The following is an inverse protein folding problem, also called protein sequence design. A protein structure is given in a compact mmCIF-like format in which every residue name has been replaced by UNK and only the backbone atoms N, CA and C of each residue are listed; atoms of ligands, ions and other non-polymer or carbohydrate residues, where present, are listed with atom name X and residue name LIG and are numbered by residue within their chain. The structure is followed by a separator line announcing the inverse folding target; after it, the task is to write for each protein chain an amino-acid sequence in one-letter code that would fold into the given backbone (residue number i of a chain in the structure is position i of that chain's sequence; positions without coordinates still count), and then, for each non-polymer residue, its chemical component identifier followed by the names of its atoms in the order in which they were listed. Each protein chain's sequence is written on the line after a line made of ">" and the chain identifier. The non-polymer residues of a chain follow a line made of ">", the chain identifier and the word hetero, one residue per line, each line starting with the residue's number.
data_IF_301639341356
#
_entry.id   IF_301639341356
#
_cell.length_a   1.000
_cell.length_b   1.000
_cell.length_c   1.000
_cell.angle_alpha   90.00
_cell.angle_beta   90.00
_cell.angle_gamma   90.00
#
_symmetry.space_group_name_H-M   'P 1'
#
loop_
_entity.id
_entity.type
_entity.pdbx_description
1 polymer ?
#
# COMPACT_ATOMS: atom_id res chain seq x y z
N UNK A 1 19.82 24.32 5.10
CA UNK A 1 18.23 24.08 4.95
C UNK A 1 17.19 25.08 4.81
N UNK A 2 16.49 25.74 3.74
CA UNK A 2 15.56 26.43 3.78
C UNK A 2 14.13 25.89 3.68
N UNK A 3 13.25 26.41 4.85
CA UNK A 3 12.37 26.27 4.96
C UNK A 3 11.19 26.55 3.89
N UNK A 4 10.67 25.81 2.57
CA UNK A 4 9.78 26.70 1.54
C UNK A 4 8.06 26.81 2.09
N UNK A 5 7.80 28.01 1.66
CA UNK A 5 6.44 28.06 2.02
C UNK A 5 5.12 27.41 2.07
N UNK A 6 5.47 26.06 1.36
CA UNK A 6 4.67 24.88 1.43
C UNK A 6 5.21 23.77 2.75
N UNK A 7 6.29 24.03 3.38
CA UNK A 7 6.59 22.85 4.76
C UNK A 7 7.05 22.18 4.37
N UNK A 8 7.59 22.09 2.90
CA UNK A 8 8.64 21.19 2.58
C UNK A 8 10.59 21.91 2.62
N UNK A 9 11.13 21.01 3.16
CA UNK A 9 12.82 21.36 3.49
C UNK A 9 13.18 20.59 1.95
N UNK A 10 13.74 22.75 1.72
CA UNK A 10 14.86 22.17 0.01
C UNK A 10 16.11 21.50 0.54
N UNK A 11 16.81 20.30 0.08
CA UNK A 11 18.11 19.92 0.75
C UNK A 11 19.01 20.76 -0.03
N UNK A 12 19.94 21.90 0.31
CA UNK A 12 21.37 22.23 0.27
C UNK A 12 22.01 21.30 -0.33
N UNK A 13 22.24 20.95 -1.49
CA UNK A 13 23.79 20.51 -2.18
C UNK A 13 24.53 19.13 -1.00
N UNK A 14 24.07 18.06 -2.16
CA UNK A 14 24.97 16.90 -2.52
C UNK A 14 24.22 16.01 -3.29
N UNK A 15 24.42 15.93 -4.07
CA UNK A 15 23.78 14.80 -4.99
C UNK A 15 24.72 13.53 -4.27
N UNK A 16 23.70 12.65 -3.93
CA UNK A 16 24.28 11.33 -3.07
C UNK A 16 23.80 10.46 -4.37
N UNK A 17 24.76 9.06 -4.55
CA UNK A 17 24.11 7.96 -5.50
C UNK A 17 23.74 7.38 -4.34
N UNK A 18 22.27 7.45 -4.26
CA UNK A 18 21.39 6.29 -3.95
C UNK A 18 20.65 5.38 -5.24
N UNK A 19 20.96 4.29 -4.81
CA UNK A 19 20.46 3.36 -5.94
C UNK A 19 19.18 2.41 -5.48
N UNK A 20 18.41 2.17 -6.21
CA UNK A 20 17.28 1.66 -5.71
C UNK A 20 17.02 0.13 -6.66
N UNK A 21 17.30 -0.85 -6.61
CA UNK A 21 16.92 -1.67 -6.96
C UNK A 21 15.40 -3.25 -6.60
N UNK A 22 14.88 -3.51 -7.77
CA UNK A 22 13.99 -4.51 -6.97
C UNK A 22 13.81 -5.99 -8.15
N UNK A 23 15.09 -6.99 -7.72
CA UNK A 23 15.02 -7.76 -9.11
C UNK A 23 15.46 -7.24 -10.16
N UNK A 24 15.62 -7.56 -11.21
CA UNK A 24 16.40 -6.59 -12.03
C UNK A 24 15.95 -5.55 -12.59
N UNK A 25 14.74 -5.20 -11.68
CA UNK A 25 14.09 -3.36 -12.15
C UNK A 25 15.11 -2.51 -11.55
N UNK A 26 15.58 -1.50 -12.25
CA UNK A 26 16.16 0.04 -11.31
C UNK A 26 14.84 1.00 -11.24
N UNK A 27 14.96 1.22 -9.94
CA UNK A 27 13.93 1.81 -9.80
C UNK A 27 14.17 3.74 -10.23
N UNK A 28 13.64 4.60 -10.62
CA UNK A 28 14.20 5.90 -10.53
C UNK A 28 14.42 6.68 -8.87
N UNK A 29 15.62 7.48 -8.86
CA UNK A 29 16.13 7.93 -7.75
C UNK A 29 16.06 9.70 -7.74
N UNK A 30 15.95 10.45 -7.02
CA UNK A 30 16.60 11.35 -7.48
C UNK A 30 16.52 12.16 -5.57
N UNK A 31 17.77 12.80 -5.46
CA UNK A 31 18.21 13.57 -4.20
C UNK A 31 16.87 14.75 -4.21
N UNK A 32 16.36 15.16 -5.27
CA UNK A 32 15.40 16.76 -5.55
C UNK A 32 14.31 15.71 -5.32
N UNK A 33 13.39 16.77 -4.58
CA UNK A 33 12.03 16.21 -4.35
C UNK A 33 11.61 15.45 -5.70
N UNK A 34 9.93 14.98 -5.92
CA UNK A 34 9.34 13.88 -6.41
C UNK A 34 9.01 14.98 -7.46
N UNK A 35 9.50 16.58 -8.15
CA UNK A 35 9.35 16.56 -9.61
C UNK A 35 10.36 16.10 -10.36
N UNK A 36 11.50 15.93 -10.24
CA UNK A 36 12.21 15.26 -10.88
C UNK A 36 12.68 13.97 -11.46
N UNK A 37 11.31 12.93 -10.52
CA UNK A 37 11.10 11.60 -10.95
C UNK A 37 9.89 12.00 -12.29
N UNK A 38 10.32 11.39 -13.42
CA UNK A 38 8.88 10.76 -14.09
C UNK A 38 8.53 9.59 -13.97
N UNK A 39 6.81 9.65 -13.70
CA UNK A 39 5.99 8.87 -13.18
C UNK A 39 5.08 8.22 -14.41
N UNK A 40 5.92 8.39 -15.77
CA UNK A 40 5.31 7.72 -17.13
C UNK A 40 5.67 6.08 -17.19
N UNK A 41 7.21 5.92 -16.45
CA UNK A 41 7.39 4.35 -16.78
C UNK A 41 8.15 4.30 -15.75
N UNK A 42 7.61 3.97 -14.59
CA UNK A 42 7.83 3.61 -13.33
C UNK A 42 7.90 1.97 -13.21
N UNK A 43 9.00 1.47 -12.54
CA UNK A 43 9.13 0.12 -12.78
C UNK A 43 7.51 -0.56 -12.12
N UNK A 44 7.00 -1.51 -12.47
CA UNK A 44 5.80 -2.17 -12.13
C UNK A 44 5.82 -3.62 -10.98
N UNK A 45 5.78 -3.10 -9.81
CA UNK A 45 6.44 -4.08 -8.50
C UNK A 45 5.29 -4.81 -7.97
N UNK A 46 4.93 -5.03 -7.06
CA UNK A 46 3.88 -6.53 -6.48
C UNK A 46 4.32 -6.69 -4.76
N UNK A 47 2.82 -6.67 -4.58
CA UNK A 47 3.08 -6.72 -2.36
C UNK A 47 4.41 -8.19 -2.58
N UNK A 48 5.19 -8.02 -1.65
CA UNK A 48 6.03 -8.77 -1.03
C UNK A 48 6.94 -9.21 -1.90
N UNK A 49 7.26 -7.90 -3.19
CA UNK A 49 8.62 -7.44 -4.05
C UNK A 49 9.44 -6.47 -2.14
N UNK A 50 10.85 -6.65 -2.80
CA UNK A 50 11.89 -6.32 -2.22
C UNK A 50 12.49 -5.35 -2.74
N UNK A 51 12.59 -3.91 -2.54
CA UNK A 51 13.63 -3.08 -2.72
C UNK A 51 14.77 -2.99 -2.09
N UNK A 52 16.01 -3.45 -2.29
CA UNK A 52 17.02 -3.19 -1.94
C UNK A 52 17.56 -1.53 -2.32
N UNK A 53 18.10 -0.37 -0.91
CA UNK A 53 18.86 0.50 -1.13
C UNK A 53 19.98 0.76 -1.05
N UNK A 54 21.06 1.07 -1.87
CA UNK A 54 22.54 1.18 -1.60
C UNK A 54 23.15 2.59 -1.43
N UNK A 55 23.33 3.16 -0.76
CA UNK A 55 23.19 4.50 -0.50
C UNK A 55 25.25 5.02 -0.95
N UNK A 56 26.01 5.74 -1.82
CA UNK A 56 27.26 6.13 -1.69
C UNK A 56 27.32 6.66 -0.35
N UNK A 57 27.39 7.62 0.36
CA UNK A 57 27.26 7.98 1.82
C UNK A 57 26.58 7.29 2.41
N UNK A 58 27.22 5.99 3.14
CA UNK A 58 26.68 5.01 4.37
C UNK A 58 25.99 5.47 5.47
N UNK A 59 24.87 5.11 5.47
CA UNK A 59 24.19 5.82 6.48
C UNK A 59 24.18 5.40 7.96
N UNK A 60 24.55 6.23 9.37
CA UNK A 60 24.27 5.66 10.58
C UNK A 60 22.96 5.74 11.04
N UNK A 61 23.26 4.43 11.24
CA UNK A 61 22.13 3.92 12.34
C UNK A 61 20.80 3.36 10.92
N UNK A 62 19.28 3.52 11.28
CA UNK A 62 18.39 2.89 10.35
C UNK A 62 18.18 4.29 9.20
N UNK A 63 17.80 4.12 8.13
CA UNK A 63 17.20 5.22 7.24
C UNK A 63 15.51 5.09 7.63
N UNK A 64 14.80 5.67 7.44
CA UNK A 64 13.56 6.00 7.45
C UNK A 64 13.06 6.33 6.42
N UNK A 65 11.93 5.20 6.37
CA UNK A 65 11.24 5.19 4.49
C UNK A 65 9.78 5.72 5.08
N UNK A 66 9.31 6.82 4.13
CA UNK A 66 7.78 6.70 3.85
C UNK A 66 7.64 6.63 2.38
N UNK A 67 6.70 5.96 2.44
CA UNK A 67 5.59 5.47 1.75
C UNK A 67 4.48 6.20 1.38
N UNK A 68 4.10 6.88 0.52
CA UNK A 68 2.73 7.34 -0.14
C UNK A 68 2.13 7.24 -1.49
N UNK A 69 1.50 6.91 -1.52
CA UNK A 69 0.29 6.81 -2.92
C UNK A 69 0.04 8.79 -3.41
N UNK A 70 0.46 8.45 -4.50
CA UNK A 70 0.37 9.52 -5.31
C UNK A 70 -0.39 9.49 -6.83
N UNK A 71 -0.38 10.62 -7.48
CA UNK A 71 -1.14 10.27 -8.83
C UNK A 71 0.26 10.68 -9.64
N UNK A 72 -0.49 10.53 -11.04
CA UNK A 72 1.22 10.36 -12.42
C UNK A 72 1.43 11.74 -12.19
N UNK A 73 1.14 12.94 -11.62
CA UNK A 73 1.74 14.19 -11.86
C UNK A 73 2.69 14.11 -10.00
N UNK A 74 2.69 13.19 -9.32
CA UNK A 74 3.73 12.83 -8.13
C UNK A 74 3.01 13.35 -7.46
N UNK A 75 1.77 14.26 -6.99
CA UNK A 75 0.89 14.74 -6.09
C UNK A 75 0.50 13.83 -4.96
N UNK A 76 0.16 14.01 -4.01
CA UNK A 76 -0.40 13.11 -3.16
C UNK A 76 -2.06 12.77 -3.68
N UNK A 77 -2.15 11.72 -4.06
CA UNK A 77 -3.63 11.41 -4.31
C UNK A 77 -4.98 11.77 -3.35
N UNK A 78 -4.00 11.34 -1.79
CA UNK A 78 -5.17 11.68 -1.01
C UNK A 78 -4.98 12.45 0.01
N UNK A 79 -5.44 13.39 0.77
CA UNK A 79 -5.40 14.36 1.51
C UNK A 79 -5.16 14.02 2.92
N UNK A 80 -5.75 12.85 3.37
CA UNK A 80 -5.95 12.76 4.67
C UNK A 80 -5.40 11.11 5.24
N UNK A 81 -4.74 10.56 4.05
CA UNK A 81 -4.55 9.21 4.75
C UNK A 81 -2.74 9.52 5.32
N UNK A 82 -2.90 8.46 6.30
CA UNK A 82 -1.50 8.60 6.68
C UNK A 82 -0.52 7.89 5.70
N UNK A 83 0.83 8.81 5.94
CA UNK A 83 2.25 7.76 5.04
C UNK A 83 2.20 6.50 5.90
N UNK A 84 2.42 5.39 5.02
CA UNK A 84 3.59 4.39 5.94
C UNK A 84 4.49 5.03 5.92
N UNK A 85 5.26 4.85 7.38
CA UNK A 85 6.33 5.01 7.61
C UNK A 85 6.94 4.21 8.52
N UNK A 86 8.43 3.58 7.87
CA UNK A 86 8.95 2.86 8.49
C UNK A 86 10.68 2.79 8.82
N UNK A 87 11.67 1.95 9.72
CA UNK A 87 12.72 2.35 9.53
C UNK A 87 13.49 1.42 9.02
N UNK A 88 14.05 1.42 8.00
CA UNK A 88 14.75 0.38 7.59
C UNK A 88 16.51 0.13 8.24
N UNK A 89 16.91 -1.04 8.78
CA UNK A 89 17.88 -1.65 9.14
C UNK A 89 18.40 -1.67 8.21
N UNK A 90 20.24 -2.32 8.16
CA UNK A 90 21.10 -2.38 7.22
C UNK A 90 21.05 -4.09 7.11
N UNK A 91 20.89 -4.53 6.20
CA UNK A 91 21.47 -6.26 6.19
C UNK A 91 22.43 -6.27 5.44
N UNK A 92 22.69 -7.74 4.89
CA UNK A 92 24.07 -7.70 4.23
C UNK A 92 23.70 -7.29 2.87
N UNK A 93 22.55 -7.20 2.08
CA UNK A 93 22.37 -6.85 0.85
C UNK A 93 21.91 -5.64 0.78
N UNK A 94 22.60 -4.78 1.60
CA UNK A 94 21.73 -3.29 1.83
C UNK A 94 20.72 -3.29 3.19
N UNK A 95 19.92 -1.83 2.82
CA UNK A 95 18.48 -1.31 3.26
C UNK A 95 17.79 -2.07 2.73
N UNK A 96 16.74 -3.15 3.02
CA UNK A 96 15.38 -4.07 2.52
C UNK A 96 14.32 -3.14 2.68
N UNK A 97 13.62 -2.92 2.13
CA UNK A 97 12.12 -2.37 2.09
C UNK A 97 11.22 -3.19 1.28
N UNK A 98 10.54 -4.19 2.61
CA UNK A 98 9.46 -5.30 1.24
C UNK A 98 8.50 -4.31 1.25
N UNK A 99 7.70 -4.45 0.31
CA UNK A 99 6.22 -3.83 -0.10
C UNK A 99 5.53 -4.33 0.97
N UNK A 100 4.99 -3.78 1.84
CA UNK A 100 3.37 -4.48 2.26
C UNK A 100 2.15 -4.48 1.31
N UNK A 101 1.38 -4.99 1.96
CA UNK A 101 0.32 -4.63 1.17
C UNK A 101 -0.39 -3.38 1.52
N UNK A 102 -0.87 -2.17 0.65
CA UNK A 102 -0.91 -1.19 1.34
C UNK A 102 -2.53 -0.82 1.80
N UNK A 103 -3.03 -0.14 2.93
CA UNK A 103 -3.93 0.47 2.88
C UNK A 103 -4.70 1.16 2.42
N UNK A 104 -3.76 2.06 1.50
CA UNK A 104 -4.41 2.62 0.79
C UNK A 104 -4.48 2.42 -0.55
N UNK A 105 -4.22 1.47 -1.11
CA UNK A 105 -4.80 0.73 -2.30
C UNK A 105 -5.69 0.16 -2.36
N UNK A 106 -6.50 -1.24 -0.96
CA UNK A 106 -7.69 -1.42 -0.80
C UNK A 106 -8.28 -0.36 -0.54
N UNK A 107 -8.68 0.78 -0.49
CA UNK A 107 -9.30 1.99 -0.16
C UNK A 107 -9.90 2.95 -1.47
N UNK A 108 -9.24 2.64 -2.28
CA UNK A 108 -9.40 3.23 -3.74
C UNK A 108 -10.38 3.07 -3.84
N UNK A 109 -11.35 3.73 -4.35
CA UNK A 109 -12.47 3.50 -5.11
C UNK A 109 -12.17 3.07 -6.80
N UNK A 110 -10.90 3.13 -7.28
CA UNK A 110 -11.10 2.71 -8.75
C UNK A 110 -9.61 2.05 -8.46
N UNK A 111 -10.02 0.38 -8.28
CA UNK A 111 -8.92 -0.48 -8.21
C UNK A 111 -8.25 -0.72 -9.89
N UNK A 112 -9.03 -0.71 -10.68
CA UNK A 112 -8.75 -0.18 -12.37
C UNK A 112 -7.48 0.04 -13.26
N UNK A 113 -6.90 0.94 -11.97
CA UNK A 113 -5.63 1.80 -12.62
C UNK A 113 -4.72 1.40 -11.98
N UNK A 114 -3.50 1.57 -12.61
CA UNK A 114 -1.77 1.14 -11.47
C UNK A 114 -2.27 2.69 -10.40
N UNK A 115 -1.72 1.71 -9.50
CA UNK A 115 -1.43 2.80 -8.11
C UNK A 115 0.68 3.22 -7.78
N UNK A 116 0.50 4.62 -8.13
CA UNK A 116 2.00 5.10 -7.68
C UNK A 116 2.11 5.32 -6.39
N UNK A 117 3.59 4.89 -6.28
CA UNK A 117 3.94 5.03 -5.10
C UNK A 117 5.58 5.94 -5.07
N UNK A 118 5.56 7.24 -4.23
CA UNK A 118 6.31 7.62 -3.60
C UNK A 118 7.04 7.15 -2.54
N UNK A 119 8.51 7.30 -2.30
CA UNK A 119 8.96 6.75 -1.48
C UNK A 119 9.74 8.09 -1.13
N UNK A 120 9.91 8.17 0.22
CA UNK A 120 11.27 9.24 0.64
C UNK A 120 11.80 8.24 1.37
N UNK A 121 13.38 8.54 1.37
CA UNK A 121 13.95 7.81 2.51
C UNK A 121 14.63 9.17 2.78
N UNK A 122 14.76 8.97 4.44
CA UNK A 122 15.88 10.18 5.02
C UNK A 122 17.24 9.21 6.19
N UNK A 123 17.85 9.98 6.01
CA UNK A 123 19.23 9.12 6.61
C UNK A 123 20.24 10.52 6.81
N UNK A 124 20.88 9.90 7.86
CA UNK A 124 22.09 10.95 8.48
C UNK A 124 23.57 10.07 8.29
N UNK A 125 24.33 10.75 7.78
CA UNK A 125 25.88 10.07 7.61
C UNK A 125 26.87 10.28 8.23
N UNK A 126 27.75 9.81 8.36
CA UNK A 126 29.19 9.61 9.05
C UNK A 126 29.53 10.79 9.97
N UNK A 127 29.22 12.04 8.72
CA UNK A 127 29.82 13.37 9.32
C UNK A 127 28.02 14.15 9.83
N UNK A 128 27.51 13.23 10.64
CA UNK A 128 25.93 13.62 10.85
C UNK A 128 25.54 15.21 9.75
N UNK A 129 25.83 14.59 9.02
CA UNK A 129 24.70 15.47 7.71
C UNK A 129 23.49 14.54 7.12
N UNK A 130 22.17 15.40 7.55
CA UNK A 130 20.83 14.81 7.06
C UNK A 130 20.72 14.73 5.28
N UNK A 131 20.47 13.69 5.04
CA UNK A 131 19.71 13.21 3.64
C UNK A 131 18.37 13.39 3.30
N UNK A 132 17.62 13.43 1.82
CA UNK A 132 16.62 12.92 1.86
C UNK A 132 17.14 12.66 0.38
N UNK A 133 16.26 11.07 0.18
CA UNK A 133 16.06 10.69 -0.75
C UNK A 133 14.61 10.04 -1.49
N UNK A 134 14.24 10.47 -2.71
CA UNK A 134 13.12 9.71 -3.33
C UNK A 134 13.46 8.69 -4.56
N UNK A 135 12.55 7.65 -4.76
CA UNK A 135 12.47 6.97 -5.01
C UNK A 135 10.89 6.56 -5.51
N UNK A 136 10.65 5.99 -6.75
CA UNK A 136 9.26 5.64 -7.27
C UNK A 136 9.08 4.16 -7.75
N UNK A 137 7.88 3.93 -7.52
CA UNK A 137 7.63 2.72 -8.04
C UNK A 137 5.95 2.97 -8.20
N UNK A 138 5.01 1.74 -9.23
CA UNK A 138 3.63 1.63 -9.24
C UNK A 138 3.43 0.15 -9.01
N UNK A 139 2.59 0.13 -8.62
CA UNK A 139 1.65 -1.86 -8.41
C UNK A 139 0.76 -1.50 -9.84
N UNK A 140 0.48 -2.55 -10.22
CA UNK A 140 -0.40 -2.80 -11.13
C UNK A 140 -2.06 -2.61 -10.81
N UNK A 141 -2.67 -2.35 -11.61
CA UNK A 141 -4.02 -2.76 -11.40
C UNK A 141 -3.98 -3.58 -11.25
N UNK A 142 -5.23 -4.06 -9.85
CA UNK A 142 -5.58 -5.65 -9.36
C UNK A 142 -6.25 -5.99 -10.42
N UNK A 143 -5.53 -7.61 -10.65
CA UNK A 143 -5.61 -8.54 -11.67
C UNK A 143 -7.24 -9.52 -10.56
N UNK A 144 -8.18 -9.28 -10.91
CA UNK A 144 -8.80 -9.92 -10.34
C UNK A 144 -9.28 -11.15 -11.17
N UNK A 145 -9.41 -12.67 -10.67
CA UNK A 145 -9.76 -13.71 -10.50
C UNK A 145 -11.45 -13.85 -10.23
N UNK A 146 -12.17 -14.51 -10.85
CA UNK A 146 -13.45 -15.09 -10.82
C UNK A 146 -13.63 -15.75 -9.91
N UNK A 147 -14.25 -15.83 -8.39
CA UNK A 147 -14.05 -16.71 -7.46
C UNK A 147 -15.33 -17.27 -6.89
N UNK A 148 -16.26 -17.92 -8.37
CA UNK A 148 -17.56 -18.90 -7.93
C UNK A 148 -17.89 -19.35 -6.70
N UNK A 149 -19.12 -18.88 -6.01
CA UNK A 149 -19.72 -20.17 -4.73
C UNK A 149 -19.18 -21.57 -4.75
N UNK A 150 -18.93 -21.83 -3.89
CA UNK A 150 -18.70 -23.17 -3.34
C UNK A 150 -20.09 -23.94 -3.31
N UNK A 151 -20.18 -25.52 -3.99
CA UNK A 151 -21.70 -25.97 -3.79
C UNK A 151 -22.18 -25.90 -2.16
N UNK A 152 -21.59 -25.23 -1.62
CA UNK A 152 -22.02 -25.31 -0.06
C UNK A 152 -22.32 -23.96 0.14
N UNK A 153 -22.18 -22.96 -0.86
CA UNK A 153 -22.78 -21.39 -0.90
C UNK A 153 -21.34 -20.37 -0.18
N UNK A 154 -20.61 -21.10 0.20
CA UNK A 154 -19.38 -20.42 0.55
C UNK A 154 -18.51 -19.42 -0.33
N UNK A 155 -17.83 -18.36 -0.02
CA UNK A 155 -17.09 -17.78 -1.07
C UNK A 155 -15.42 -18.51 -0.65
N UNK A 156 -14.91 -19.24 -1.08
CA UNK A 156 -13.56 -20.06 -0.63
C UNK A 156 -11.87 -19.17 -0.66
N UNK A 157 -11.21 -18.31 -0.10
CA UNK A 157 -10.31 -17.93 -0.52
C UNK A 157 -8.98 -18.51 -0.09
N UNK A 158 -8.34 -19.16 -0.95
CA UNK A 158 -6.99 -19.57 -0.29
C UNK A 158 -5.83 -18.99 -0.19
N UNK A 159 -6.16 -17.80 -0.33
CA UNK A 159 -4.51 -16.82 0.13
C UNK A 159 -4.93 -16.37 1.65
N UNK A 160 -6.30 -16.25 2.26
CA UNK A 160 -6.58 -15.88 3.17
C UNK A 160 -6.64 -17.27 4.12
N UNK A 161 -6.57 -18.40 3.69
CA UNK A 161 -7.25 -19.76 4.13
C UNK A 161 -8.22 -19.49 4.76
N UNK A 162 -9.60 -19.09 4.58
CA UNK A 162 -10.75 -19.21 4.78
C UNK A 162 -11.71 -18.90 3.77
N UNK A 163 -12.97 -19.42 4.43
CA UNK A 163 -14.42 -19.18 3.72
C UNK A 163 -15.64 -18.52 4.67
N UNK A 164 -16.07 -17.83 3.26
CA UNK A 164 -17.12 -16.50 3.76
C UNK A 164 -17.60 -16.90 3.70
N UNK A 165 -18.98 -17.20 4.26
CA UNK A 165 -20.36 -17.47 3.56
C UNK A 165 -21.60 -16.21 3.84
N UNK A 166 -22.26 -15.83 2.49
CA UNK A 166 -23.03 -14.93 2.86
C UNK A 166 -24.67 -15.59 3.13
N UNK A 167 -25.34 -14.54 3.65
CA UNK A 167 -26.14 -15.09 4.02
C UNK A 167 -27.35 -15.59 2.66
N UNK A 168 -28.48 -16.28 2.55
CA UNK A 168 -29.10 -17.03 1.67
C UNK A 168 -29.73 -15.93 0.01
N UNK A 169 -30.37 -14.91 0.65
CA UNK A 169 -30.79 -13.84 -0.18
C UNK A 169 -29.66 -12.70 -0.90
N UNK A 170 -28.34 -12.98 -0.06
CA UNK A 170 -27.14 -11.96 -0.74
C UNK A 170 -26.53 -13.08 -1.88
N UNK A 171 -26.81 -14.29 -1.98
CA UNK A 171 -25.93 -15.02 -2.72
C UNK A 171 -25.96 -14.78 -4.44
N UNK A 172 -27.47 -14.78 -4.79
CA UNK A 172 -27.87 -14.97 -6.27
C UNK A 172 -27.75 -13.36 -6.67
N UNK A 173 -27.55 -12.34 -5.52
CA UNK A 173 -27.31 -11.05 -5.49
C UNK A 173 -25.63 -10.26 -5.90
N UNK A 174 -24.76 -11.35 -5.75
CA UNK A 174 -23.20 -11.07 -5.73
C UNK A 174 -22.84 -11.42 -6.02
N UNK A 175 -21.21 -10.79 -6.98
CA UNK A 175 -20.06 -11.86 -7.36
C UNK A 175 -18.74 -11.54 -6.71
N UNK A 176 -18.35 -12.63 -6.91
CA UNK A 176 -16.86 -12.44 -5.88
C UNK A 176 -15.71 -12.55 -6.43
N UNK A 177 -14.79 -11.83 -6.28
CA UNK A 177 -13.12 -12.10 -7.40
C UNK A 177 -12.18 -12.22 -6.40
N UNK A 178 -10.90 -12.98 -6.80
CA UNK A 178 -9.71 -12.59 -6.16
C UNK A 178 -8.94 -12.02 -6.21
N UNK A 179 -8.12 -11.44 -5.47
CA UNK A 179 -7.33 -9.99 -6.34
C UNK A 179 -6.25 -10.45 -5.89
N UNK A 180 -5.08 -10.08 -6.55
CA UNK A 180 -4.03 -10.40 -6.76
C UNK A 180 -2.97 -10.37 -5.34
N UNK A 181 -3.50 -9.50 -4.39
CA UNK A 181 -2.72 -9.71 -3.09
C UNK A 181 -3.27 -10.11 -2.21
N UNK A 182 -4.44 -11.11 -2.70
CA UNK A 182 -5.08 -12.12 -1.83
C UNK A 182 -5.96 -11.68 -1.02
N UNK A 183 -6.66 -10.27 -1.36
CA UNK A 183 -8.26 -10.17 -0.86
C UNK A 183 -9.19 -11.03 -1.74
N UNK A 184 -10.19 -10.52 -1.04
CA UNK A 184 -11.78 -11.22 -1.87
C UNK A 184 -12.81 -9.90 -1.73
N UNK A 185 -12.65 -9.42 -3.04
CA UNK A 185 -13.67 -8.19 -3.51
C UNK A 185 -15.32 -8.76 -4.27
N UNK A 186 -16.54 -8.62 -3.55
CA UNK A 186 -17.54 -8.77 -3.66
C UNK A 186 -18.45 -7.25 -4.64
N UNK A 187 -18.98 -7.63 -5.47
CA UNK A 187 -19.80 -6.83 -6.00
C UNK A 187 -21.08 -7.09 -6.52
N UNK A 188 -22.08 -6.18 -6.59
CA UNK A 188 -23.21 -6.35 -6.61
C UNK A 188 -23.22 -7.00 -8.21
N UNK A 189 -23.92 -8.27 -8.45
CA UNK A 189 -23.96 -9.37 -9.66
C UNK A 189 -23.96 -8.09 -11.07
N UNK A 190 -23.25 -8.86 -11.75
CA UNK A 190 -23.53 -8.20 -13.16
C UNK A 190 -23.03 -6.91 -13.61
N UNK A 191 -22.30 -6.49 -12.09
CA UNK A 191 -21.84 -4.56 -12.34
C UNK A 191 -20.40 -4.58 -11.34
N UNK A 192 -19.77 -3.36 -11.77
CA UNK A 192 -18.42 -3.24 -11.25
C UNK A 192 -18.83 -2.56 -9.55
N UNK A 193 -19.99 -2.49 -9.15
CA UNK A 193 -19.87 -1.85 -7.71
C UNK A 193 -19.83 -2.83 -6.54
N UNK A 194 -18.85 -2.44 -6.23
CA UNK A 194 -18.17 -2.74 -4.92
C UNK A 194 -18.71 -2.77 -3.75
N UNK A 195 -19.13 -4.15 -2.86
CA UNK A 195 -20.01 -4.45 -1.67
C UNK A 195 -19.19 -4.10 -0.77
N UNK A 196 -17.87 -4.80 -0.32
CA UNK A 196 -17.23 -5.23 0.44
C UNK A 196 -16.08 -5.98 -0.11
N UNK A 197 -15.10 -5.60 0.58
CA UNK A 197 -13.50 -6.10 0.28
C UNK A 197 -13.38 -6.92 1.49
N UNK A 198 -12.92 -8.55 1.72
CA UNK A 198 -12.74 -9.47 2.70
C UNK A 198 -10.47 -9.69 3.04
N UNK A 199 -10.39 -9.34 3.87
CA UNK A 199 -9.12 -8.81 3.92
C UNK A 199 -8.33 -9.67 5.30
N UNK A 200 -7.13 -9.99 5.75
CA UNK A 200 -6.35 -10.26 7.01
C UNK A 200 -5.01 -9.51 7.20
N UNK A 201 -5.06 -8.75 8.03
CA UNK A 201 -3.68 -8.45 8.26
C UNK A 201 -3.85 -8.64 9.78
N UNK A 202 -2.17 -8.23 10.34
CA UNK A 202 -1.30 -8.69 11.56
C UNK A 202 -2.00 -7.71 12.58
N UNK A 203 -2.87 -8.32 13.45
CA UNK A 203 -3.22 -7.38 14.55
C UNK A 203 -2.20 -6.55 15.45
N UNK A 204 -1.48 -7.08 15.52
CA UNK A 204 -0.51 -6.10 15.99
C UNK A 204 -0.13 -5.11 15.29
N UNK A 205 -0.43 -4.40 14.11
CA UNK A 205 0.38 -3.77 13.28
C UNK A 205 -1.37 -2.99 12.90
N UNK A 206 -2.35 -3.39 13.40
CA UNK A 206 -3.58 -3.20 13.48
C UNK A 206 -4.04 -2.21 14.72
N UNK A 207 -3.26 -2.70 15.81
CA UNK A 207 -3.10 -2.39 16.88
C UNK A 207 -2.45 -0.91 17.20
N UNK A 208 -1.20 -1.38 16.67
CA UNK A 208 0.09 -0.27 16.80
C UNK A 208 -0.74 0.90 16.01
N UNK A 209 -1.08 1.03 14.92
CA UNK A 209 -1.39 2.04 13.90
C UNK A 209 -3.02 2.56 14.10
N UNK A 210 -3.79 1.68 14.57
CA UNK A 210 -5.40 2.36 15.60
C UNK A 210 -5.46 2.36 16.76
N UNK A 211 -4.93 1.60 17.60
CA UNK A 211 -4.83 1.42 18.95
C UNK A 211 -5.68 0.23 19.42
N UNK A 212 -6.06 0.03 20.47
CA UNK A 212 -6.89 -1.35 20.93
C UNK A 212 -8.21 -1.46 20.29
N UNK A 213 -9.03 -0.21 19.95
CA UNK A 213 -10.11 -0.37 19.31
C UNK A 213 -10.23 0.01 17.74
N UNK A 214 -9.28 -0.88 17.49
CA UNK A 214 -8.53 -0.47 15.85
C UNK A 214 -9.73 -0.78 14.65
N UNK A 215 -10.34 -1.24 14.81
CA UNK A 215 -11.66 -1.24 14.03
C UNK A 215 -12.61 0.21 14.27
N UNK A 216 -12.87 0.73 15.43
CA UNK A 216 -13.40 1.64 15.24
C UNK A 216 -12.92 3.28 14.99
N UNK A 217 -11.61 2.96 15.09
CA UNK A 217 -10.21 3.56 14.52
C UNK A 217 -9.91 4.01 12.97
N UNK A 218 -10.03 2.66 12.56
CA UNK A 218 -10.02 2.67 11.34
C UNK A 218 -10.59 3.41 10.00
N UNK A 219 -9.89 4.17 9.32
CA UNK A 219 -9.86 5.02 8.03
C UNK A 219 -10.83 5.24 7.68
N UNK A 220 -11.75 4.03 7.10
CA UNK A 220 -13.23 3.25 6.79
C UNK A 220 -13.90 2.79 7.86
N UNK A 221 -15.15 2.40 7.02
CA UNK A 221 -16.48 1.79 7.73
C UNK A 221 -15.44 -0.07 7.52
N UNK A 222 -15.01 -0.63 8.79
CA UNK A 222 -14.61 -2.30 8.83
C UNK A 222 -15.59 -3.44 9.89
N UNK A 223 -15.73 -4.15 9.36
CA UNK A 223 -16.49 -5.02 10.12
C UNK A 223 -15.24 -5.93 10.78
N UNK A 224 -14.97 -6.26 11.89
CA UNK A 224 -14.19 -7.52 12.59
C UNK A 224 -14.90 -8.81 12.05
N UNK A 225 -14.65 -9.99 12.10
CA UNK A 225 -15.17 -11.38 11.40
C UNK A 225 -14.51 -12.19 12.78
N UNK A 226 -13.36 -11.96 12.53
CA UNK A 226 -12.51 -13.14 13.41
C UNK A 226 -10.84 -13.00 13.78
N UNK A 227 -10.37 -13.28 14.69
CA UNK A 227 -8.31 -13.27 14.79
C UNK A 227 -8.33 -14.48 14.99
N UNK A 228 -7.29 -15.12 13.83
CA UNK A 228 -7.12 -16.14 14.23
C UNK A 228 -5.23 -15.97 14.00
N UNK A 229 -4.87 -16.42 14.47
CA UNK A 229 -3.21 -17.02 14.26
C UNK A 229 -2.08 -15.48 14.41
N UNK A 230 -2.68 -15.23 15.24
CA UNK A 230 -2.58 -12.85 15.29
C UNK A 230 -2.49 -12.08 14.25
N UNK A 231 -3.69 -12.75 13.17
CA UNK A 231 -4.12 -12.24 12.16
C UNK A 231 -5.91 -11.85 12.62
N UNK A 232 -6.24 -10.51 11.92
CA UNK A 232 -7.76 -9.94 11.94
C UNK A 232 -7.84 -10.41 10.83
N UNK A 233 -9.10 -10.86 10.24
CA UNK A 233 -10.20 -11.07 9.50
C UNK A 233 -10.97 -10.01 9.65
N UNK A 234 -11.58 -9.09 8.59
CA UNK A 234 -12.25 -8.17 8.32
C UNK A 234 -12.88 -7.82 7.09
N UNK A 235 -13.94 -7.05 7.40
CA UNK A 235 -14.90 -6.69 5.52
C UNK A 235 -14.61 -5.56 6.25
N UNK A 236 -13.91 -4.86 4.93
CA UNK A 236 -13.80 -3.20 4.33
C UNK A 236 -15.28 -2.74 3.42
N UNK A 237 -15.75 -2.31 3.58
CA UNK A 237 -16.94 -1.38 2.99
C UNK A 237 -16.58 -0.10 2.52
N UNK A 238 -16.61 0.23 1.49
CA UNK A 238 -16.55 1.40 0.38
C UNK A 238 -17.05 2.45 1.32
N UNK A 239 -16.64 3.78 1.39
CA UNK A 239 -16.62 5.35 2.19
C UNK A 239 -18.06 5.71 1.50
N UNK A 240 -18.49 5.48 0.10
CA UNK A 240 -19.56 6.36 -0.66
C UNK A 240 -20.26 5.21 -0.74
N UNK A 241 -21.92 5.53 -1.06
CA UNK A 241 -22.73 4.48 -1.55
C UNK A 241 -22.44 4.83 -3.02
N UNK A 242 -21.87 3.99 -3.47
CA UNK A 242 -21.70 3.62 -5.10
C UNK A 242 -22.97 3.01 -5.73
N UNK A 243 -24.25 2.92 -4.77
CA UNK A 243 -25.57 2.45 -5.38
C UNK A 243 -26.03 3.66 -6.13
N UNK A 244 -26.07 3.48 -7.62
CA UNK A 244 -27.37 4.32 -7.96
C UNK A 244 -28.83 3.26 -7.83
N UNK A 245 -29.70 4.04 -7.22
CA UNK A 245 -31.10 3.67 -7.07
C UNK A 245 -31.62 4.30 -8.04
N UNK A 246 -31.75 2.71 -9.15
CA UNK A 246 -32.24 3.21 -10.71
C UNK A 246 -33.52 2.76 -10.15
#
# INVERSE_FOLDING_TARGET
>A
MEKTGTGYWKPTGIQEDVSAMSGANVLPVSADAFGAISFANLPTLNTGDSIIFNFGSKPVGGVTLVNRLVNAAGSPRYQNMTDDETTLMRTNSGYVYTIPQSVSELLASDLSVPFYHALTLEYTDAQHIRHTAVAAYMTNAMTQLENPPLPSGGYYNDALGCTLKLPQEFRNAVSANINTDGTMTFFVKDTDSVIMTLTAQLLSVLKRDFGENWAENYPVPVRPLAERDGLAYFLIYPSDVQYDPA
#
